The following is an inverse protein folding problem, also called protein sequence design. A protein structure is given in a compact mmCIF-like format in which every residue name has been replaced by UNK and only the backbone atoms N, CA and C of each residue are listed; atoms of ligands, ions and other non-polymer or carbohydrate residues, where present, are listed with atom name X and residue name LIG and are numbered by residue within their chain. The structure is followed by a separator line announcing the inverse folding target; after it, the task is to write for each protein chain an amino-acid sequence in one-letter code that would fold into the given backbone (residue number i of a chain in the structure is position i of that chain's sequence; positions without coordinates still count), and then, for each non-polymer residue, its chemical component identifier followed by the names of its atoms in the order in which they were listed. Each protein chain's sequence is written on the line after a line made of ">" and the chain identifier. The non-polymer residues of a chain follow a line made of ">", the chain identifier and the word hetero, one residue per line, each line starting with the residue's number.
data_IF_004218423425
#
_entry.id   IF_004218423425
#
_cell.length_a   1.000
_cell.length_b   1.000
_cell.length_c   1.000
_cell.angle_alpha   90.00
_cell.angle_beta   90.00
_cell.angle_gamma   90.00
#
_symmetry.space_group_name_H-M   'P 1'
#
loop_
_entity.id
_entity.type
_entity.pdbx_description
1 polymer ?
#
# COMPACT_ATOMS: atom_id res chain seq x y z
N UNK A 1 8.33 23.81 21.33
CA UNK A 1 7.37 23.58 20.86
C UNK A 1 7.92 22.62 19.77
N UNK A 2 7.81 21.28 20.56
CA UNK A 2 8.50 20.29 19.16
C UNK A 2 7.30 20.16 17.66
N UNK A 3 7.71 20.02 16.69
CA UNK A 3 6.95 19.63 15.29
C UNK A 3 6.57 18.09 15.60
N UNK A 4 5.17 18.13 16.14
CA UNK A 4 4.56 16.23 15.97
C UNK A 4 4.91 16.27 14.19
N UNK A 5 5.35 15.30 13.99
CA UNK A 5 5.69 14.74 12.20
C UNK A 5 3.94 14.18 12.43
N UNK A 6 3.62 14.55 11.83
CA UNK A 6 2.26 14.06 11.53
C UNK A 6 2.07 13.11 9.98
N UNK A 7 3.04 13.07 9.98
CA UNK A 7 3.21 12.52 8.40
C UNK A 7 4.65 11.76 8.36
N UNK A 8 4.41 10.53 7.75
CA UNK A 8 6.02 9.75 7.33
C UNK A 8 6.07 9.78 6.04
N UNK A 9 6.25 10.00 5.22
CA UNK A 9 7.07 9.89 3.85
C UNK A 9 8.03 8.78 3.72
N UNK A 10 7.34 7.83 2.94
CA UNK A 10 8.26 6.76 2.54
C UNK A 10 8.41 6.52 0.58
N UNK A 11 10.12 6.91 0.44
CA UNK A 11 10.35 6.27 -1.25
C UNK A 11 10.50 5.20 -1.17
N UNK A 12 9.84 4.36 -2.44
CA UNK A 12 10.43 3.48 -2.56
C UNK A 12 12.21 3.11 -2.89
N UNK A 13 12.39 1.83 -2.47
CA UNK A 13 13.72 1.61 -3.20
C UNK A 13 13.74 0.45 -3.86
N UNK A 14 14.92 0.03 -4.50
CA UNK A 14 15.38 -1.17 -5.66
C UNK A 14 14.64 -2.58 -4.07
N UNK A 15 14.47 -2.52 -3.59
CA UNK A 15 14.07 -3.67 -2.50
C UNK A 15 12.61 -3.91 -2.20
N UNK A 16 12.11 -2.67 -2.08
CA UNK A 16 10.11 -2.42 -2.19
C UNK A 16 9.59 -2.78 -4.05
N UNK A 17 10.55 -2.05 -4.74
CA UNK A 17 10.04 -2.48 -6.02
C UNK A 17 10.55 -3.79 -6.18
N UNK A 18 11.56 -4.78 -5.89
CA UNK A 18 11.23 -6.31 -6.35
C UNK A 18 9.98 -6.80 -5.63
N UNK A 19 10.07 -6.28 -4.64
CA UNK A 19 9.26 -7.10 -3.81
C UNK A 19 7.79 -6.95 -3.94
N UNK A 20 7.05 -5.45 -5.12
CA UNK A 20 6.08 -5.15 -5.78
C UNK A 20 5.89 -6.13 -6.94
N UNK A 21 6.70 -6.78 -7.37
CA UNK A 21 6.32 -7.67 -8.72
C UNK A 21 5.87 -8.76 -8.52
N UNK A 22 5.90 -9.12 -6.76
CA UNK A 22 5.22 -10.46 -6.32
C UNK A 22 3.96 -10.46 -6.31
N UNK A 23 3.44 -9.04 -6.18
CA UNK A 23 1.88 -8.77 -6.00
C UNK A 23 1.93 -8.67 -7.09
N UNK A 24 1.94 -8.61 -8.35
CA UNK A 24 1.63 -8.06 -9.92
C UNK A 24 1.82 -9.53 -10.29
N UNK A 25 3.06 -10.44 -9.65
CA UNK A 25 2.35 -11.85 -10.56
C UNK A 25 1.18 -12.17 -9.74
N UNK A 26 1.42 -12.62 -8.08
CA UNK A 26 0.03 -12.88 -7.46
C UNK A 26 -1.35 -12.46 -7.72
N UNK A 27 -1.93 -11.18 -8.32
CA UNK A 27 -3.01 -10.77 -9.07
C UNK A 27 -2.87 -10.17 -10.00
N UNK A 28 -2.58 -10.81 -11.18
CA UNK A 28 -2.48 -10.89 -12.53
C UNK A 28 -3.65 -11.00 -13.02
N UNK A 29 -4.37 -10.98 -12.84
CA UNK A 29 -5.93 -11.54 -12.81
C UNK A 29 -6.86 -10.07 -12.54
N UNK A 30 -5.94 -8.96 -11.83
CA UNK A 30 -6.76 -8.17 -11.66
C UNK A 30 -5.86 -6.56 -12.23
N UNK A 31 -6.58 -5.81 -12.57
CA UNK A 31 -6.12 -4.19 -13.30
C UNK A 31 -4.95 -3.75 -12.20
N UNK A 32 -3.93 -4.38 -11.57
CA UNK A 32 -3.07 -3.74 -10.80
C UNK A 32 -2.21 -2.89 -11.10
N UNK A 33 -2.46 -1.22 -10.90
CA UNK A 33 -1.16 -0.85 -11.04
C UNK A 33 0.57 -1.30 -10.22
N UNK A 34 1.39 -0.55 -10.66
CA UNK A 34 2.60 -0.64 -10.54
C UNK A 34 2.57 0.17 -8.77
N UNK A 35 2.11 1.06 -8.50
CA UNK A 35 1.83 2.04 -7.84
C UNK A 35 1.30 1.05 -6.79
N UNK A 36 0.20 0.90 -6.92
CA UNK A 36 -0.63 0.45 -5.95
C UNK A 36 0.08 -1.11 -5.43
N UNK A 37 1.15 -1.86 -6.16
CA UNK A 37 1.72 -2.92 -5.99
C UNK A 37 2.86 -2.31 -4.69
N UNK A 38 3.33 -1.57 -5.53
CA UNK A 38 4.84 -0.66 -3.81
C UNK A 38 3.82 -0.24 -3.30
N UNK A 39 2.53 0.11 -3.35
CA UNK A 39 2.20 0.53 -1.77
C UNK A 39 1.28 -1.01 -0.82
N UNK A 40 1.37 -1.87 -1.40
CA UNK A 40 1.20 -3.24 -0.56
C UNK A 40 2.16 -3.84 -0.15
N UNK A 41 3.57 -3.66 -1.04
CA UNK A 41 4.96 -3.62 -0.44
C UNK A 41 5.63 -3.66 0.73
N UNK A 42 5.16 -2.04 0.51
CA UNK A 42 5.54 -1.10 2.07
C UNK A 42 4.79 -1.39 3.14
N UNK A 43 3.25 -1.19 3.26
CA UNK A 43 2.35 -1.65 4.39
C UNK A 43 2.59 -3.12 4.76
N UNK A 44 2.58 -4.07 4.21
CA UNK A 44 3.35 -5.23 4.43
C UNK A 44 4.68 -5.11 5.22
N UNK A 45 5.36 -4.49 4.68
CA UNK A 45 6.88 -4.46 5.43
C UNK A 45 7.00 -3.56 6.39
N UNK A 46 5.87 -2.42 6.65
CA UNK A 46 6.11 -1.89 7.83
C UNK A 46 4.59 -2.56 8.64
N UNK A 47 4.09 -3.34 8.51
CA UNK A 47 2.90 -4.18 9.38
C UNK A 47 1.59 -3.27 9.21
N UNK A 48 1.37 -2.03 8.48
CA UNK A 48 0.42 -1.67 8.36
C UNK A 48 -0.83 -2.14 7.37
N UNK A 49 -1.77 -2.36 8.32
CA UNK A 49 -3.00 -3.41 7.62
C UNK A 49 -4.41 -2.54 7.23
N UNK A 50 -4.31 -1.14 7.30
CA UNK A 50 -5.15 -0.08 6.89
C UNK A 50 -4.96 0.80 6.20
N UNK A 51 -5.59 1.03 4.97
CA UNK A 51 -5.21 2.33 4.13
C UNK A 51 -6.29 2.97 3.77
N UNK A 52 -5.64 4.60 3.75
CA UNK A 52 -6.97 5.67 3.77
C UNK A 52 -7.04 5.48 2.23
N UNK A 53 -7.95 5.14 1.57
CA UNK A 53 -8.09 4.53 -0.06
C UNK A 53 -9.68 4.63 -0.54
N UNK A 54 -9.77 4.64 -1.41
CA UNK A 54 -11.51 4.76 -2.53
C UNK A 54 -10.65 3.60 -3.44
N UNK A 55 -10.02 2.75 -3.54
CA UNK A 55 -9.82 2.02 -4.71
C UNK A 55 -9.67 0.37 -3.70
N UNK A 56 -10.40 -0.16 -4.49
CA UNK A 56 -11.00 -1.54 -3.84
C UNK A 56 -9.83 -2.61 -4.40
N UNK A 57 -8.89 -2.34 -4.79
CA UNK A 57 -7.81 -3.33 -5.09
C UNK A 57 -7.12 -3.50 -3.22
N UNK A 58 -7.26 -2.91 -2.66
CA UNK A 58 -6.38 -2.47 -1.52
C UNK A 58 -7.39 -2.98 -0.96
N UNK A 59 -8.93 -4.11 -0.76
CA UNK A 59 -9.55 -5.16 -0.07
C UNK A 59 -9.25 -6.15 -0.77
N UNK A 60 -8.98 -5.72 -2.23
CA UNK A 60 -8.82 -7.55 -2.40
C UNK A 60 -7.53 -8.17 -2.45
N UNK A 61 -6.41 -7.49 -1.93
CA UNK A 61 -5.05 -7.89 -1.71
C UNK A 61 -5.31 -8.13 -0.06
N UNK A 62 -6.04 -7.69 0.71
CA UNK A 62 -6.45 -7.95 2.25
C UNK A 62 -5.93 -6.76 3.32
N UNK A 63 -6.27 -5.30 3.15
CA UNK A 63 -5.85 -4.11 3.41
C UNK A 63 -7.33 -3.95 4.00
N UNK A 64 -7.49 -3.12 4.70
CA UNK A 64 -9.13 -2.39 5.62
C UNK A 64 -8.61 -1.63 5.03
N UNK A 65 -9.63 -0.93 4.30
CA UNK A 65 -10.20 0.84 3.60
C UNK A 65 -10.39 1.39 4.75
N UNK A 66 -10.25 2.52 5.48
CA UNK A 66 -10.82 3.55 6.28
C UNK A 66 -11.58 4.38 5.05
N UNK A 67 -12.73 4.73 5.28
CA UNK A 67 -13.59 5.35 4.85
C UNK A 67 -13.77 6.20 5.65
N UNK A 68 -13.43 7.76 5.49
CA UNK A 68 -14.23 9.19 6.46
C UNK A 68 -15.06 9.82 6.00
N UNK A 69 -16.46 8.41 5.64
CA UNK A 69 -17.35 9.11 5.47
C UNK A 69 -18.84 8.18 6.31
N UNK A 70 -18.13 7.22 7.16
CA UNK A 70 -18.94 6.01 8.17
C UNK A 70 -18.33 6.86 9.56
#
# INVERSE_FOLDING_TARGET
>A
MQEEEFLIIVWSDKHIENKSFSYLQKYNDHDLSFADAVSFAIMDEMGIKEAFTFDRHFVITGFLPLNPLL
#
